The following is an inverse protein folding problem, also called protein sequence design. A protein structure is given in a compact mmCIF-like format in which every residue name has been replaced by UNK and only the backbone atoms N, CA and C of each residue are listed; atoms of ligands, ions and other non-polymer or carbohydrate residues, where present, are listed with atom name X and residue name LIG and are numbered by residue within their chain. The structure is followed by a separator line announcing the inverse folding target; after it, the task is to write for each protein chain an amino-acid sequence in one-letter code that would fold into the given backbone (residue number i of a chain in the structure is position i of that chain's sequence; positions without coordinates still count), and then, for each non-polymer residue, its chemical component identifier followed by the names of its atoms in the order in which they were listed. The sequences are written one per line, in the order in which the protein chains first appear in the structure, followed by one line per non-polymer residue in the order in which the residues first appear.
data_IF_500172037653
#
_entry.id   IF_500172037653
#
_cell.length_a   1.000
_cell.length_b   1.000
_cell.length_c   1.000
_cell.angle_alpha   90.00
_cell.angle_beta   90.00
_cell.angle_gamma   90.00
#
_symmetry.space_group_name_H-M   'P 1'
#
loop_
_entity.id
_entity.type
_entity.pdbx_description
1 polymer ?
#
# COMPACT_ATOMS: atom_id res chain seq x y z
N UNK A 1 6.38 6.44 -12.69
CA UNK A 1 4.69 7.12 -12.88
C UNK A 1 4.40 8.44 -12.66
N UNK A 2 4.57 8.03 -11.35
CA UNK A 2 3.81 9.52 -10.77
C UNK A 2 4.92 10.63 -11.54
N UNK A 3 5.69 11.09 -11.62
CA UNK A 3 6.44 12.13 -12.21
C UNK A 3 6.16 12.66 -13.41
N UNK A 4 4.75 11.66 -14.22
CA UNK A 4 4.27 11.99 -15.94
C UNK A 4 2.72 11.98 -15.61
N UNK A 5 2.36 12.10 -14.40
CA UNK A 5 0.89 12.27 -13.99
C UNK A 5 0.95 13.69 -14.32
N UNK A 6 -0.53 14.25 -15.24
CA UNK A 6 -0.78 15.83 -14.71
C UNK A 6 -1.94 15.41 -13.55
N UNK A 7 -1.50 17.21 -12.80
CA UNK A 7 -2.09 17.29 -11.76
C UNK A 7 -3.39 17.14 -12.03
N UNK A 8 -4.36 16.98 -12.64
CA UNK A 8 -5.78 16.40 -12.89
C UNK A 8 -6.05 15.17 -12.34
N UNK A 9 -5.34 14.68 -13.73
CA UNK A 9 -5.33 12.88 -13.34
C UNK A 9 -4.79 12.36 -11.66
N UNK A 10 -4.11 13.24 -10.87
CA UNK A 10 -3.24 12.83 -9.78
C UNK A 10 -4.46 13.07 -8.88
N UNK A 11 -5.11 14.12 -8.63
CA UNK A 11 -6.23 14.97 -8.07
C UNK A 11 -7.58 14.93 -7.72
N UNK A 12 -8.02 14.40 -8.76
CA UNK A 12 -9.57 14.54 -9.20
C UNK A 12 -9.82 12.84 -9.29
N UNK A 13 -11.36 12.76 -9.00
CA UNK A 13 -11.96 11.23 -9.51
C UNK A 13 -12.36 11.47 -10.85
N UNK A 14 -12.04 9.95 -11.80
CA UNK A 14 -12.60 10.09 -13.10
C UNK A 14 -14.27 9.79 -12.83
N UNK A 15 -14.79 10.11 -14.23
CA UNK A 15 -16.15 10.42 -14.38
C UNK A 15 -16.77 8.64 -13.87
N UNK A 16 -17.48 8.34 -13.16
CA UNK A 16 -17.89 7.50 -12.64
C UNK A 16 -17.50 6.62 -11.66
N UNK A 17 -15.97 7.08 -11.36
CA UNK A 17 -15.60 6.46 -9.93
C UNK A 17 -15.49 7.25 -8.78
N UNK A 18 -16.26 8.15 -8.84
CA UNK A 18 -16.22 8.97 -7.15
C UNK A 18 -16.45 8.01 -6.16
N UNK A 19 -15.88 7.94 -5.02
CA UNK A 19 -14.75 9.03 -4.77
C UNK A 19 -13.74 8.59 -5.26
N UNK A 20 -12.64 7.86 -6.00
CA UNK A 20 -11.81 7.61 -5.67
C UNK A 20 -10.62 8.39 -7.04
N UNK A 21 -9.51 8.62 -6.20
CA UNK A 21 -8.31 9.44 -6.40
C UNK A 21 -6.94 8.78 -6.15
N UNK A 22 -6.41 8.91 -7.25
CA UNK A 22 -4.83 8.17 -7.20
C UNK A 22 -3.84 9.07 -5.82
N UNK A 23 -4.08 10.33 -5.68
CA UNK A 23 -3.89 10.92 -4.45
C UNK A 23 -4.25 10.48 -2.98
N UNK A 24 -5.81 9.96 -2.95
CA UNK A 24 -5.98 9.96 -1.65
C UNK A 24 -5.49 8.23 -1.29
N UNK A 25 -5.48 7.44 -2.25
CA UNK A 25 -5.01 5.86 -2.50
C UNK A 25 -3.71 6.05 -1.65
N UNK A 26 -2.80 6.79 -2.89
CA UNK A 26 -1.32 6.65 -2.07
C UNK A 26 -1.07 7.30 -1.16
N UNK A 27 -2.07 8.61 -0.34
CA UNK A 27 -1.33 9.05 1.03
C UNK A 27 -2.00 7.73 1.62
N UNK A 28 -3.31 7.26 1.50
CA UNK A 28 -3.49 6.02 2.43
C UNK A 28 -2.51 5.15 2.49
N UNK A 29 -1.97 4.43 1.46
CA UNK A 29 -0.90 3.28 1.69
C UNK A 29 0.49 4.13 2.28
N UNK A 30 1.20 5.09 2.02
CA UNK A 30 2.33 6.16 2.54
C UNK A 30 2.16 6.02 3.82
N UNK A 31 1.00 6.50 4.68
CA UNK A 31 0.65 6.54 6.11
C UNK A 31 0.74 5.33 6.65
N UNK A 32 0.07 4.55 6.27
CA UNK A 32 0.19 2.93 6.63
C UNK A 32 1.32 2.19 7.05
N UNK A 33 2.29 2.84 5.69
CA UNK A 33 3.74 2.51 6.09
C UNK A 33 4.64 2.89 6.71
N UNK A 34 4.55 4.39 6.91
CA UNK A 34 4.77 5.36 8.16
C UNK A 34 4.50 5.16 9.74
N UNK A 35 3.58 4.76 9.39
CA UNK A 35 2.61 4.44 11.04
C UNK A 35 3.57 2.81 11.71
N UNK A 36 3.67 2.16 10.67
CA UNK A 36 4.75 1.04 10.66
C UNK A 36 5.69 1.03 11.63
N UNK A 37 6.54 2.11 10.74
CA UNK A 37 7.90 1.86 10.37
C UNK A 37 8.62 3.08 11.94
N UNK A 38 7.28 3.90 12.14
CA UNK A 38 7.54 4.71 13.14
C UNK A 38 7.20 3.86 14.91
N UNK A 39 6.49 2.94 14.51
CA UNK A 39 5.50 2.38 15.64
C UNK A 39 6.60 0.29 16.22
N UNK A 40 7.49 0.05 15.27
CA UNK A 40 8.36 -1.11 15.65
C UNK A 40 9.20 -0.92 16.92
N UNK A 41 9.97 0.26 17.01
CA UNK A 41 10.49 0.06 18.22
C UNK A 41 9.59 0.32 19.26
N UNK A 42 8.59 1.30 19.29
CA UNK A 42 7.60 1.19 20.74
C UNK A 42 6.99 -0.17 20.70
N UNK A 43 6.74 -1.47 19.82
CA UNK A 43 6.07 -2.40 19.35
C UNK A 43 4.67 -2.32 19.56
N UNK A 44 4.34 -1.45 19.64
CA UNK A 44 2.54 -1.06 19.60
C UNK A 44 2.20 -0.43 18.54
N UNK A 45 1.48 -0.34 17.76
CA UNK A 45 0.77 -0.05 16.21
C UNK A 45 -0.68 0.37 16.38
N UNK A 46 -0.82 1.55 16.39
CA UNK A 46 -2.29 2.04 16.17
C UNK A 46 -2.26 2.44 14.47
N UNK A 47 -2.96 1.72 13.78
CA UNK A 47 -3.00 2.61 12.87
C UNK A 47 -4.12 3.32 12.70
N UNK A 48 -5.18 3.71 13.32
CA UNK A 48 -6.31 4.76 13.13
C UNK A 48 -5.55 5.83 13.81
N UNK A 49 -4.55 5.31 14.35
CA UNK A 49 -4.02 7.24 15.18
C UNK A 49 -3.04 7.30 14.03
N UNK A 50 -2.93 7.04 12.71
CA UNK A 50 -1.57 7.03 11.95
C UNK A 50 -2.34 9.13 11.51
N UNK A 51 -0.90 9.42 11.36
CA UNK A 51 -1.02 10.69 11.03
C UNK A 51 -1.75 10.57 9.63
N UNK A 52 -2.52 11.87 9.26
CA UNK A 52 -2.99 11.93 7.90
C UNK A 52 -2.79 13.49 7.54
N UNK A 53 -1.69 13.09 6.14
CA UNK A 53 -1.00 14.29 5.68
C UNK A 53 -2.02 15.18 4.69
N UNK A 54 -2.90 15.75 4.68
CA UNK A 54 -3.40 16.40 2.76
C UNK A 54 -2.61 17.00 2.28
N UNK A 55 -1.27 17.04 2.46
CA UNK A 55 -0.44 17.91 1.50
C UNK A 55 0.47 16.85 0.38
N UNK A 56 -0.16 15.44 0.70
CA UNK A 56 0.62 14.05 -0.26
C UNK A 56 -0.89 13.89 -1.42
N UNK A 57 -1.96 14.64 -0.68
CA UNK A 57 -3.34 14.97 -1.89
C UNK A 57 -3.00 15.77 -2.88
N UNK A 58 -2.35 16.77 -2.15
CA UNK A 58 -1.55 18.03 -3.30
C UNK A 58 -0.60 18.04 -4.32
N UNK A 59 0.10 17.02 -3.90
CA UNK A 59 1.30 16.72 -4.98
C UNK A 59 2.17 15.63 -4.66
N UNK A 60 1.91 15.21 -6.66
CA UNK A 60 2.54 13.33 -6.57
C UNK A 60 3.95 13.35 -6.32
N UNK A 61 4.95 15.02 -6.60
CA UNK A 61 6.35 15.00 -6.17
C UNK A 61 6.35 14.48 -4.56
N UNK A 62 5.63 15.15 -4.00
CA UNK A 62 6.23 15.06 -2.45
C UNK A 62 5.17 13.45 -1.98
N UNK A 63 4.02 12.65 -2.87
CA UNK A 63 4.29 11.76 -2.63
C UNK A 63 5.34 10.37 -3.39
N UNK A 64 5.45 10.94 -4.17
CA UNK A 64 6.64 10.46 -4.70
C UNK A 64 8.20 10.24 -3.63
N UNK A 65 8.37 11.41 -3.02
CA UNK A 65 9.76 11.73 -2.30
C UNK A 65 9.27 10.60 -1.23
N UNK A 66 8.05 10.76 -0.53
CA UNK A 66 7.77 9.73 0.59
C UNK A 66 8.03 8.58 0.55
N UNK A 67 7.80 8.06 -1.02
CA UNK A 67 7.53 6.52 -1.13
C UNK A 67 9.03 6.00 -1.23
N UNK A 68 10.13 7.15 -1.33
CA UNK A 68 11.29 6.60 -1.92
C UNK A 68 12.06 6.44 -0.42
N UNK A 69 11.66 7.18 0.29
CA UNK A 69 11.65 7.06 1.81
C UNK A 69 11.63 6.11 2.68
N UNK A 70 10.16 5.82 2.51
CA UNK A 70 9.81 4.61 2.64
C UNK A 70 10.68 3.18 2.16
N UNK A 71 11.09 3.13 1.14
CA UNK A 71 12.13 1.95 0.29
C UNK A 71 12.88 1.99 1.14
N UNK A 72 14.17 3.20 1.14
CA UNK A 72 15.01 3.60 1.98
C UNK A 72 15.01 2.68 3.11
N UNK A 73 14.09 3.18 4.12
CA UNK A 73 13.36 2.45 5.39
C UNK A 73 13.68 0.99 5.41
N UNK A 74 12.53 0.20 4.49
CA UNK A 74 12.68 -0.68 4.51
C UNK A 74 13.61 -1.87 4.40
N UNK A 75 14.79 -1.09 3.22
CA UNK A 75 16.12 -1.62 3.02
C UNK A 75 17.23 -1.36 4.29
N UNK A 76 16.97 -0.55 4.95
CA UNK A 76 18.11 -0.15 5.84
C UNK A 76 17.51 -0.10 7.76
N UNK A 77 16.24 -0.07 7.95
CA UNK A 77 15.87 -0.09 9.05
C UNK A 77 16.42 -1.53 9.87
N UNK A 78 17.12 -1.62 11.02
CA UNK A 78 16.90 -3.03 11.73
C UNK A 78 16.03 -3.23 12.71
N UNK A 79 15.53 -2.22 13.12
CA UNK A 79 14.68 -2.44 13.81
C UNK A 79 13.20 -3.59 13.16
N UNK A 80 13.03 -3.56 11.61
CA UNK A 80 12.67 -4.75 11.17
C UNK A 80 13.05 -6.22 10.86
N UNK A 81 14.39 -5.74 11.64
CA UNK A 81 14.78 -7.58 11.91
C UNK A 81 14.57 -8.05 13.34
N UNK A 82 13.44 -7.31 13.98
CA UNK A 82 12.90 -7.48 15.29
C UNK A 82 11.84 -9.18 15.39
N UNK A 83 12.66 -10.16 16.30
CA UNK A 83 11.59 -11.01 15.80
C UNK A 83 10.95 -11.39 17.01
N UNK A 84 10.41 -10.38 17.82
CA UNK A 84 9.78 -10.25 19.20
C UNK A 84 8.21 -10.13 18.64
N UNK A 85 7.19 -9.80 19.46
CA UNK A 85 5.53 -9.95 19.39
C UNK A 85 5.73 -8.74 19.35
N UNK A 86 5.10 -8.04 18.39
CA UNK A 86 4.20 -6.96 18.10
C UNK A 86 2.85 -6.62 18.94
N UNK A 87 2.43 -5.65 19.29
CA UNK A 87 0.80 -5.09 19.51
C UNK A 87 -0.21 -4.37 18.72
N UNK A 88 -0.68 -5.02 18.07
CA UNK A 88 -1.87 -3.68 17.00
C UNK A 88 -2.89 -3.69 17.25
N UNK A 89 -3.60 -3.01 17.33
CA UNK A 89 -4.83 -2.08 17.68
C UNK A 89 -5.46 -2.99 16.63
N UNK A 90 -7.08 -3.25 17.24
CA UNK A 90 -7.68 -3.83 16.02
C UNK A 90 -8.30 -2.51 15.79
N UNK A 91 -9.12 -2.62 14.35
CA UNK A 91 -9.87 -1.95 13.65
C UNK A 91 -11.04 -1.96 14.83
N UNK A 92 -11.91 -1.09 14.69
CA UNK A 92 -13.19 -0.87 15.40
C UNK A 92 -13.32 -1.74 16.64
N UNK A 93 -12.20 -1.88 17.97
CA UNK A 93 -12.29 -2.46 19.01
C UNK A 93 -13.27 -1.26 20.14
N UNK A 94 -14.18 -1.98 20.36
CA UNK A 94 -15.10 -1.27 21.40
C UNK A 94 -14.17 -0.83 22.27
N UNK A 95 -14.99 0.49 22.68
CA UNK A 95 -14.27 1.14 23.92
C UNK A 95 -14.34 0.41 25.39
N UNK A 96 -14.89 -0.35 25.22
CA UNK A 96 -15.18 -1.28 26.71
C UNK A 96 -14.02 -2.51 26.46
N UNK A 97 -13.59 -2.72 25.79
CA UNK A 97 -12.81 -3.97 25.64
C UNK A 97 -11.27 -3.23 26.50
N UNK A 98 -11.38 -4.23 27.35
CA UNK A 98 -10.26 -4.14 28.22
C UNK A 98 -8.59 -3.71 27.75
N UNK A 99 -8.67 -4.64 26.75
CA UNK A 99 -7.11 -4.73 26.05
C UNK A 99 -7.86 -5.16 24.73
N UNK A 100 -7.26 -3.54 23.89
CA UNK A 100 -7.72 -3.56 22.13
C UNK A 100 -6.49 -4.18 21.50
N UNK A 101 -5.48 -4.61 21.86
CA UNK A 101 -4.28 -4.89 20.89
C UNK A 101 -4.22 -6.66 20.85
N UNK A 102 -4.23 -6.66 19.74
CA UNK A 102 -3.73 -8.39 19.27
C UNK A 102 -1.63 -8.40 18.69
N UNK A 103 -1.98 -9.59 19.29
CA UNK A 103 -0.29 -10.00 19.32
C UNK A 103 -0.05 -10.15 18.03
N UNK A 104 0.72 -9.74 16.95
CA UNK A 104 1.55 -10.07 15.64
C UNK A 104 3.24 -10.17 15.89
N UNK A 105 3.40 -9.67 14.46
CA UNK A 105 4.70 -9.94 14.31
C UNK A 105 5.30 -9.11 12.97
N UNK A 106 6.46 -8.63 12.76
CA UNK A 106 7.48 -7.62 11.38
C UNK A 106 6.73 -8.00 10.34
N UNK A 107 7.13 -9.61 10.37
CA UNK A 107 6.94 -10.23 9.22
C UNK A 107 5.85 -10.83 9.30
N UNK A 108 3.98 -10.16 9.80
CA UNK A 108 2.98 -10.68 9.72
C UNK A 108 2.31 -9.49 9.14
N UNK A 109 3.07 -8.06 9.59
CA UNK A 109 2.51 -6.38 9.31
C UNK A 109 2.87 -5.97 8.74
N UNK A 110 4.83 -6.80 7.62
CA UNK A 110 4.92 -6.51 6.38
C UNK A 110 3.86 -6.79 5.21
N UNK A 111 3.06 -8.86 5.18
CA UNK A 111 2.47 -9.30 4.88
C UNK A 111 1.32 -8.36 4.47
N UNK A 112 0.79 -7.90 5.61
CA UNK A 112 -0.40 -7.42 5.51
C UNK A 112 -0.24 -5.87 4.83
N UNK A 113 0.46 -4.99 5.51
CA UNK A 113 0.77 -3.70 4.32
C UNK A 113 0.95 -4.03 2.53
N UNK A 114 1.81 -5.42 2.41
CA UNK A 114 1.76 -5.64 1.15
C UNK A 114 0.84 -5.95 0.42
N UNK A 115 0.15 -6.83 1.07
CA UNK A 115 -1.39 -7.05 0.34
C UNK A 115 -2.47 -6.22 0.25
N UNK A 116 -2.49 -5.15 1.26
CA UNK A 116 -3.54 -3.76 1.52
C UNK A 116 -2.67 -2.90 0.23
N UNK A 117 -1.15 -2.63 0.11
CA UNK A 117 -0.74 -1.85 -0.74
C UNK A 117 -1.29 -2.31 -2.46
N UNK A 118 -1.06 -3.38 -2.34
CA UNK A 118 -1.81 -4.61 -3.92
C UNK A 118 -3.26 -4.19 -3.96
N UNK A 119 -4.09 -3.70 -3.00
CA UNK A 119 -5.33 -3.98 -3.19
C UNK A 119 -5.37 -2.02 -3.91
N UNK A 120 -4.60 -1.15 -2.69
CA UNK A 120 -5.09 -0.17 -3.45
C UNK A 120 -4.68 0.79 -4.58
N UNK A 121 -2.96 -0.30 -5.26
CA UNK A 121 -2.51 -0.34 -6.44
C UNK A 121 -3.60 -0.89 -7.51
N UNK A 122 -4.18 -1.79 -7.20
CA UNK A 122 -4.98 -1.79 -8.48
C UNK A 122 -6.04 -0.92 -8.46
N UNK A 123 -6.81 -0.22 -7.41
CA UNK A 123 -7.62 0.78 -7.41
C UNK A 123 -6.96 1.78 -8.41
N UNK A 124 -5.71 2.29 -7.69
CA UNK A 124 -5.11 2.75 -8.98
C UNK A 124 -5.07 2.69 -10.20
N UNK A 125 -4.67 1.66 -10.68
CA UNK A 125 -4.18 1.12 -11.61
C UNK A 125 -6.22 1.42 -12.33
N UNK A 126 -7.36 1.39 -12.05
CA UNK A 126 -8.46 1.56 -12.45
C UNK A 126 -8.86 3.10 -12.56
N UNK A 127 -8.18 3.67 -11.92
CA UNK A 127 -8.56 4.95 -11.52
C UNK A 127 -7.72 5.89 -12.25
N UNK A 128 -6.26 5.48 -13.00
CA UNK A 128 -5.69 6.00 -14.00
C UNK A 128 -5.78 5.70 -15.23
N UNK A 129 -6.41 4.22 -16.02
CA UNK A 129 -7.11 3.73 -16.99
C UNK A 129 -8.39 4.43 -16.97
N UNK A 130 -8.97 4.99 -16.33
CA UNK A 130 -10.50 5.57 -16.73
C UNK A 130 -9.84 7.06 -16.64
N UNK A 131 -8.90 7.38 -16.41
CA UNK A 131 -8.60 8.56 -16.48
C UNK A 131 -7.51 8.89 -18.46
N UNK A 132 -7.56 7.58 -18.86
CA UNK A 132 -7.08 7.71 -20.12
C UNK A 132 -5.20 7.29 -20.19
N UNK A 133 -5.13 6.78 -18.89
CA UNK A 133 -3.17 6.95 -18.96
C UNK A 133 -3.15 5.60 -19.13
N UNK A 134 -2.18 4.59 -19.59
CA UNK A 134 -1.67 3.37 -19.76
C UNK A 134 -0.85 3.48 -18.57
N UNK A 135 -1.21 1.78 -17.87
CA UNK A 135 -0.66 1.50 -16.93
C UNK A 135 -0.56 -0.26 -17.34
N UNK A 136 0.75 -0.46 -16.97
CA UNK A 136 1.53 -1.80 -16.75
C UNK A 136 0.34 -2.98 -16.25
N UNK A 137 -0.22 -3.75 -16.95
CA UNK A 137 -0.63 -4.98 -16.68
C UNK A 137 -0.74 -5.72 -15.64
N UNK A 138 0.23 -5.80 -15.49
CA UNK A 138 0.93 -6.23 -13.67
C UNK A 138 0.88 -5.58 -12.68
N UNK A 139 0.66 -3.82 -12.67
CA UNK A 139 0.26 -3.12 -11.78
C UNK A 139 -0.89 -3.33 -10.44
N UNK A 140 -0.94 -3.35 -9.96
CA UNK A 140 -1.90 -3.79 -8.44
C UNK A 140 -2.20 -5.22 -8.79
N UNK A 141 -1.39 -6.15 -9.27
CA UNK A 141 -1.45 -8.00 -9.80
C UNK A 141 -0.76 -8.24 -8.19
N UNK A 142 -1.85 -9.07 -7.62
CA UNK A 142 -0.80 -10.34 -6.57
C UNK A 142 -0.01 -10.98 -7.05
N UNK A 143 1.28 -11.25 -6.66
CA UNK A 143 2.29 -11.58 -6.98
C UNK A 143 2.25 -13.68 -7.26
N UNK A 144 1.48 -13.85 -6.28
CA UNK A 144 0.60 -15.60 -6.38
C UNK A 144 -0.25 -15.37 -7.73
N UNK A 145 -1.12 -14.30 -8.52
CA UNK A 145 -1.85 -14.37 -9.08
C UNK A 145 -0.73 -14.30 -10.78
N UNK A 146 0.14 -13.51 -10.63
CA UNK A 146 1.54 -13.21 -11.74
C UNK A 146 2.48 -14.34 -12.16
N UNK A 147 2.60 -15.03 -10.51
CA UNK A 147 2.82 -16.41 -11.09
C UNK A 147 2.55 -17.81 -11.39
N UNK A 148 0.90 -17.96 -11.08
CA UNK A 148 -0.41 -18.43 -11.67
C UNK A 148 -0.24 -18.00 -13.25
N UNK A 149 -0.05 -16.87 -14.12
CA UNK A 149 -0.22 -16.65 -15.12
C UNK A 149 0.57 -17.05 -15.96
N UNK A 150 2.41 -16.85 -15.33
CA UNK A 150 3.49 -16.91 -16.03
C UNK A 150 3.73 -18.88 -15.86
N UNK A 151 3.26 -19.26 -14.86
CA UNK A 151 2.90 -21.23 -14.86
C UNK A 151 1.82 -21.69 -16.18
N UNK A 152 0.65 -20.93 -16.18
CA UNK A 152 -0.12 -21.52 -17.28
C UNK A 152 -0.01 -21.05 -18.64
N UNK A 153 0.88 -19.81 -18.76
CA UNK A 153 1.69 -19.64 -20.11
C UNK A 153 2.69 -20.62 -20.86
N UNK A 154 3.27 -21.14 -19.57
CA UNK A 154 4.55 -22.05 -19.71
C UNK A 154 3.78 -23.28 -20.61
N UNK A 155 3.23 -23.92 -19.84
CA UNK A 155 2.16 -25.00 -19.64
C UNK A 155 1.73 -24.91 -20.98
N UNK A 156 0.68 -23.92 -21.53
CA UNK A 156 0.38 -24.27 -23.02
C UNK A 156 1.36 -23.89 -23.82
N UNK A 157 2.67 -23.48 -23.76
CA UNK A 157 3.60 -23.40 -24.96
C UNK A 157 4.06 -24.78 -25.03
N UNK A 158 4.34 -25.47 -23.98
CA UNK A 158 5.19 -27.15 -24.22
C UNK A 158 3.80 -27.88 -24.56
N UNK A 159 2.32 -27.72 -24.17
CA UNK A 159 1.84 -28.52 -25.63
C UNK A 159 1.49 -28.24 -27.03
N UNK A 160 2.07 -27.09 -27.24
CA UNK A 160 1.56 -26.47 -28.87
C UNK A 160 3.36 -27.18 -29.44
N UNK A 161 3.96 -27.21 -28.60
CA UNK A 161 5.65 -27.91 -29.09
C UNK A 161 5.99 -29.41 -28.83
#
# INVERSE_FOLDING_TARGET
MLDRLEHRQFTTSPRGLAPHRVCSHLRHVIEFYECFLDSVEPTHIDYDARRRDPGLEASATAAASRIRRIIARLDTDRALQYDGVLFVRLEDADADLPDPFLMSSVARELMTLSSHTIHHFALIGMTLQAHGVAVDPQFGVAPSTLRYREQKRLATTAEAA
#
